data_IF_514175496496
#
_entry.id   IF_514175496496
#
_cell.length_a   1.000
_cell.length_b   1.000
_cell.length_c   1.000
_cell.angle_alpha   90.00
_cell.angle_beta   90.00
_cell.angle_gamma   90.00
#
_symmetry.space_group_name_H-M   'P 1'
#
loop_
_entity.id
_entity.type
_entity.pdbx_description
1 polymer ?
#
# COMPACT_ATOMS: atom_id res chain seq x y z
N UNK A 1 26.39 -5.32 -8.83
CA UNK A 1 25.70 -6.39 -8.53
C UNK A 1 24.55 -5.94 -7.34
N UNK A 2 23.24 -5.86 -7.50
CA UNK A 2 22.61 -5.59 -6.37
C UNK A 2 22.54 -6.52 -4.97
N UNK A 3 22.95 -6.40 -4.01
CA UNK A 3 22.33 -7.11 -3.25
C UNK A 3 21.54 -7.69 -2.48
N UNK A 4 21.19 -8.56 -2.12
CA UNK A 4 19.90 -9.54 -2.03
C UNK A 4 19.17 -8.65 -1.29
N UNK A 5 17.89 -8.68 -1.87
CA UNK A 5 17.02 -7.55 -0.82
C UNK A 5 16.42 -8.79 0.32
N UNK A 6 16.87 -7.96 1.44
CA UNK A 6 16.32 -8.91 2.57
C UNK A 6 14.60 -8.77 2.83
N UNK A 7 14.64 -9.58 3.32
CA UNK A 7 13.25 -9.76 3.27
C UNK A 7 12.47 -10.49 4.42
N UNK A 8 12.74 -10.01 5.73
CA UNK A 8 12.35 -10.19 7.25
C UNK A 8 10.98 -9.86 7.48
N UNK A 9 10.83 -8.49 7.28
CA UNK A 9 10.31 -7.37 7.67
C UNK A 9 8.46 -7.92 6.88
N UNK A 10 8.30 -8.06 5.88
CA UNK A 10 7.01 -8.59 5.16
C UNK A 10 6.96 -10.11 5.31
N UNK A 11 8.16 -11.04 5.98
CA UNK A 11 7.72 -12.51 6.44
C UNK A 11 7.17 -12.89 8.06
N UNK A 12 7.75 -11.81 8.76
CA UNK A 12 7.90 -12.05 10.40
C UNK A 12 6.81 -11.01 10.54
N UNK A 13 6.69 -9.63 9.79
CA UNK A 13 5.37 -8.65 10.24
C UNK A 13 4.63 -7.87 9.07
N UNK A 14 3.96 -9.00 8.64
CA UNK A 14 4.12 -8.70 7.22
C UNK A 14 2.59 -6.82 7.48
N UNK A 15 1.49 -7.37 8.14
CA UNK A 15 0.56 -6.57 8.57
C UNK A 15 1.18 -5.28 8.53
N UNK A 16 2.73 -5.16 9.25
CA UNK A 16 2.90 -3.58 9.76
C UNK A 16 3.69 -2.95 7.82
N UNK A 17 4.32 -3.84 7.60
CA UNK A 17 4.99 -3.99 5.95
C UNK A 17 3.89 -3.54 4.90
N UNK A 18 2.67 -3.96 5.29
CA UNK A 18 1.42 -3.73 4.23
C UNK A 18 1.15 -2.33 4.36
N UNK A 19 0.92 -2.02 5.77
CA UNK A 19 0.51 -0.35 5.99
C UNK A 19 1.18 0.24 5.57
N UNK A 20 2.52 0.68 5.69
CA UNK A 20 4.00 1.24 5.68
C UNK A 20 3.75 1.31 3.99
N UNK A 21 3.63 0.06 3.49
CA UNK A 21 4.12 -0.26 1.81
C UNK A 21 2.96 0.56 1.46
N UNK A 22 1.40 0.49 1.62
CA UNK A 22 0.31 1.05 0.65
C UNK A 22 0.20 2.76 1.07
N UNK A 23 1.02 3.37 2.22
CA UNK A 23 1.29 4.71 2.59
C UNK A 23 2.29 5.16 1.82
N UNK A 24 3.54 4.14 1.56
CA UNK A 24 5.13 4.97 1.48
C UNK A 24 4.64 4.73 -0.36
N UNK A 25 3.91 4.06 -1.31
CA UNK A 25 3.77 3.83 -2.50
C UNK A 25 2.68 4.88 -3.22
N UNK A 26 1.88 5.55 -2.15
CA UNK A 26 0.81 6.72 -1.71
C UNK A 26 -0.35 5.92 -2.69
N UNK A 27 -1.02 4.77 -2.39
CA UNK A 27 -1.44 4.32 -2.82
C UNK A 27 -3.00 4.50 -1.98
N UNK A 28 -2.92 4.60 -0.59
CA UNK A 28 -4.57 4.85 0.39
C UNK A 28 -3.36 5.89 1.85
N UNK A 29 -4.65 7.20 1.64
CA UNK A 29 -3.98 7.83 2.86
C UNK A 29 -5.18 7.43 4.01
N UNK A 30 -4.41 6.96 5.01
CA UNK A 30 -5.91 6.72 6.58
C UNK A 30 -6.09 7.93 7.28
N UNK A 31 -5.76 9.04 7.06
CA UNK A 31 -5.62 10.32 7.83
C UNK A 31 -7.09 10.90 7.73
N UNK A 32 -8.13 10.10 6.84
CA UNK A 32 -9.44 10.79 6.93
C UNK A 32 -9.99 10.67 8.18
N UNK A 33 -10.89 11.69 8.69
CA UNK A 33 -11.38 11.43 10.35
C UNK A 33 -12.52 10.41 10.59
N UNK A 34 -12.20 9.25 9.81
CA UNK A 34 -13.40 8.36 10.54
C UNK A 34 -12.74 7.13 9.83
N UNK A 35 -12.91 6.38 11.14
CA UNK A 35 -11.79 5.07 11.33
C UNK A 35 -12.65 3.77 10.08
N UNK A 36 -11.73 3.64 9.57
CA UNK A 36 -12.18 2.45 8.16
C UNK A 36 -12.41 2.97 7.15
N UNK A 37 -12.11 4.20 7.09
CA UNK A 37 -12.55 5.02 5.59
C UNK A 37 -10.68 5.27 5.40
N UNK A 38 -10.61 5.05 3.94
CA UNK A 38 -9.16 5.25 3.34
C UNK A 38 -9.73 5.85 2.53
N UNK A 39 -8.88 7.27 2.02
CA UNK A 39 -9.36 7.98 0.90
C UNK A 39 -7.77 7.46 -0.35
N UNK A 40 -8.45 6.81 -1.22
CA UNK A 40 -7.69 6.73 -2.91
C UNK A 40 -6.74 7.53 -3.72
N UNK A 41 -5.92 7.98 -3.14
CA UNK A 41 -4.59 8.68 -3.99
C UNK A 41 -4.53 8.37 -5.80
N UNK A 42 -4.08 9.52 -6.26
CA UNK A 42 -4.57 9.09 -7.74
C UNK A 42 -3.37 7.93 -8.27
N UNK A 43 -2.45 7.28 -8.16
CA UNK A 43 -1.69 6.01 -7.89
C UNK A 43 -2.95 4.84 -7.79
N UNK A 44 -2.97 4.95 -6.32
CA UNK A 44 -4.20 4.02 -6.11
C UNK A 44 -5.53 3.58 -6.81
N UNK A 45 -5.90 4.67 -7.44
CA UNK A 45 -7.21 5.15 -8.02
C UNK A 45 -6.85 4.28 -9.57
N UNK A 46 -6.19 4.66 -10.27
CA UNK A 46 -5.15 3.99 -11.43
C UNK A 46 -5.33 2.47 -11.32
N UNK A 47 -4.61 2.12 -10.08
CA UNK A 47 -4.61 0.60 -10.16
C UNK A 47 -5.96 -0.06 -9.83
N UNK A 48 -7.29 0.87 -9.09
CA UNK A 48 -8.20 0.04 -9.31
C UNK A 48 -9.35 0.21 -10.25
N UNK A 49 -9.00 0.96 -11.05
CA UNK A 49 -9.72 1.53 -12.33
C UNK A 49 -8.90 0.59 -13.61
N UNK A 50 -7.90 -0.10 -13.43
CA UNK A 50 -6.89 -0.60 -14.13
C UNK A 50 -7.68 -2.95 -13.67
N UNK A 51 -8.47 -2.62 -12.67
CA UNK A 51 -8.39 -3.82 -11.68
C UNK A 51 -10.19 -3.76 -12.88
N UNK A 52 -11.17 -2.79 -12.66
CA UNK A 52 -12.42 -2.44 -13.34
C UNK A 52 -12.72 -2.73 -14.52
N UNK A 53 -11.73 -2.77 -15.19
CA UNK A 53 -11.96 -2.73 -16.79
C UNK A 53 -11.71 -4.71 -17.15
N UNK A 54 -11.69 -5.11 -16.38
CA UNK A 54 -11.51 -6.77 -16.76
C UNK A 54 -13.05 -7.30 -16.56
#
# INVERSE_FOLDING_TARGET
>A
MAGKVKREKWSENFSEWYNELIETAGIQDKRYPVKGMNIWLPYGLKIMRNIERF
#
